data_IF_348644837231
#
_entry.id   IF_348644837231
#
_cell.length_a   1.000
_cell.length_b   1.000
_cell.length_c   1.000
_cell.angle_alpha   90.00
_cell.angle_beta   90.00
_cell.angle_gamma   90.00
#
_symmetry.space_group_name_H-M   'P 1'
#
loop_
_entity.id
_entity.type
_entity.pdbx_description
1 polymer ?
#
# COMPACT_ATOMS: atom_id res chain seq x y z
N UNK A 1 38.68 14.52 -42.96
CA UNK A 1 38.33 15.44 -41.87
C UNK A 1 37.03 15.57 -41.50
N UNK A 2 35.80 15.27 -41.81
CA UNK A 2 34.78 14.79 -41.57
C UNK A 2 33.92 14.68 -40.15
N UNK A 3 34.39 13.46 -39.60
CA UNK A 3 34.31 12.75 -38.72
C UNK A 3 34.52 13.20 -37.14
N UNK A 4 35.14 14.26 -36.84
CA UNK A 4 36.11 15.13 -35.74
C UNK A 4 34.61 16.00 -35.39
N UNK A 5 33.90 16.73 -36.38
CA UNK A 5 32.65 17.87 -36.17
C UNK A 5 31.47 16.61 -35.47
N UNK A 6 31.06 15.68 -36.18
CA UNK A 6 29.72 14.88 -35.79
C UNK A 6 29.83 14.44 -34.40
N UNK A 7 31.29 13.88 -34.06
CA UNK A 7 31.40 13.67 -32.48
C UNK A 7 31.18 14.43 -31.42
N UNK A 8 31.51 15.79 -32.09
CA UNK A 8 31.92 17.27 -31.16
C UNK A 8 30.01 17.08 -30.51
N UNK A 9 29.40 17.35 -31.69
CA UNK A 9 27.78 18.10 -31.54
C UNK A 9 27.27 17.08 -31.03
N UNK A 10 27.35 15.21 -30.76
CA UNK A 10 26.71 14.73 -30.19
C UNK A 10 26.85 14.69 -28.72
N UNK A 11 28.38 14.67 -28.53
CA UNK A 11 29.14 15.29 -26.75
C UNK A 11 28.49 16.39 -26.57
N UNK A 12 28.12 17.67 -27.17
CA UNK A 12 27.37 18.55 -26.81
C UNK A 12 26.04 18.65 -26.57
N UNK A 13 25.18 17.62 -27.52
CA UNK A 13 24.08 17.64 -27.15
C UNK A 13 23.58 16.42 -25.54
N UNK A 14 24.41 15.46 -25.67
CA UNK A 14 24.54 14.49 -24.82
C UNK A 14 24.95 15.43 -23.38
N UNK A 15 25.70 15.95 -23.43
CA UNK A 15 26.24 17.16 -21.94
C UNK A 15 25.03 17.93 -22.02
N UNK A 16 24.15 18.83 -22.44
CA UNK A 16 23.02 19.39 -22.57
C UNK A 16 21.80 18.61 -21.86
N UNK A 17 21.56 17.40 -22.40
CA UNK A 17 20.12 16.63 -22.01
C UNK A 17 20.55 15.63 -20.68
N UNK A 18 21.88 15.79 -20.19
CA UNK A 18 22.66 15.41 -19.14
C UNK A 18 22.48 16.95 -18.05
N UNK A 19 22.73 17.92 -18.25
CA UNK A 19 22.41 19.01 -17.66
C UNK A 19 20.87 19.63 -17.39
N UNK A 20 20.27 19.09 -17.90
CA UNK A 20 18.93 19.42 -17.85
C UNK A 20 18.09 18.45 -17.06
N UNK A 21 18.35 17.01 -17.39
CA UNK A 21 18.08 15.79 -17.12
C UNK A 21 18.44 15.59 -15.29
N UNK A 22 19.53 16.01 -14.48
CA UNK A 22 19.89 15.90 -13.59
C UNK A 22 19.40 16.84 -12.46
N UNK A 23 18.80 18.07 -12.60
CA UNK A 23 18.11 19.25 -11.83
C UNK A 23 16.67 18.66 -11.72
N UNK A 24 15.78 18.02 -12.55
CA UNK A 24 14.91 17.62 -13.04
C UNK A 24 14.40 16.18 -12.47
N UNK A 25 15.74 15.33 -11.84
CA UNK A 25 14.95 14.07 -11.27
C UNK A 25 15.44 14.43 -9.92
N UNK A 26 16.15 15.64 -9.49
CA UNK A 26 16.33 16.21 -7.82
C UNK A 26 15.27 17.00 -7.62
N UNK A 27 14.06 17.61 -8.50
CA UNK A 27 13.38 18.26 -8.31
C UNK A 27 12.14 17.68 -7.79
N UNK A 28 11.67 16.05 -7.92
CA UNK A 28 10.50 14.88 -7.81
C UNK A 28 11.03 14.43 -6.68
N UNK A 29 11.71 14.59 -5.94
CA UNK A 29 12.05 13.79 -4.57
C UNK A 29 12.64 14.64 -3.32
N UNK A 30 11.74 15.67 -3.02
CA UNK A 30 12.04 16.45 -1.81
C UNK A 30 11.24 17.68 -1.57
N UNK A 31 9.63 16.73 -1.48
CA UNK A 31 8.44 17.38 -1.64
C UNK A 31 7.90 16.77 -0.44
N UNK A 32 8.13 15.64 0.04
CA UNK A 32 7.24 14.30 0.48
C UNK A 32 7.46 14.16 1.90
N UNK A 33 8.75 14.52 2.39
CA UNK A 33 9.37 14.09 3.77
C UNK A 33 9.19 15.31 5.26
N UNK A 34 8.29 16.42 4.82
CA UNK A 34 7.98 17.36 5.63
C UNK A 34 7.13 17.21 5.98
N UNK A 35 6.07 16.02 6.20
CA UNK A 35 4.55 15.86 6.81
C UNK A 35 4.65 14.67 7.94
N UNK A 36 3.72 14.92 8.13
CA UNK A 36 4.07 13.27 9.71
C UNK A 36 3.95 12.03 9.00
N UNK A 37 5.25 11.17 9.49
CA UNK A 37 5.23 9.88 9.01
C UNK A 37 3.82 8.49 9.09
N UNK A 38 4.72 7.67 8.25
CA UNK A 38 2.95 6.79 8.07
C UNK A 38 3.54 6.26 9.51
N UNK A 39 2.33 5.99 10.19
CA UNK A 39 2.29 5.52 11.46
C UNK A 39 1.20 5.47 12.53
N UNK A 40 1.47 4.87 13.56
CA UNK A 40 0.05 3.88 14.57
C UNK A 40 -0.44 2.85 14.20
N UNK A 41 -1.75 2.82 14.89
CA UNK A 41 -2.67 1.33 14.94
C UNK A 41 -3.87 1.72 15.12
N UNK A 42 -4.22 0.78 13.88
CA UNK A 42 -5.94 0.43 13.82
C UNK A 42 -6.58 -0.36 14.24
N UNK A 43 -6.17 -0.95 15.31
CA UNK A 43 -6.27 -2.10 16.02
C UNK A 43 -6.28 -3.33 15.89
N UNK A 44 -6.92 -4.31 15.51
CA UNK A 44 -7.14 -5.82 14.83
C UNK A 44 -6.37 -5.27 13.55
N UNK A 45 -7.35 -4.24 12.44
CA UNK A 45 -6.63 -4.00 11.08
C UNK A 45 -5.34 -3.41 10.94
N UNK A 46 -4.74 -3.27 12.14
CA UNK A 46 -3.56 -2.74 11.66
C UNK A 46 -2.44 -2.58 10.70
N UNK A 47 -2.64 -4.35 10.08
CA UNK A 47 -1.29 -4.95 9.46
C UNK A 47 -2.32 -5.38 8.15
N UNK A 48 -3.75 -5.04 8.09
CA UNK A 48 -4.30 -5.19 6.83
C UNK A 48 -4.40 -3.69 5.85
N UNK A 49 -4.58 -4.16 4.64
CA UNK A 49 -3.99 -2.71 3.57
C UNK A 49 -6.13 -1.98 3.94
N UNK A 50 -6.27 -1.10 3.94
CA UNK A 50 -7.21 -0.24 4.40
C UNK A 50 -8.64 -0.56 2.92
N UNK A 51 -8.96 -0.79 2.78
CA UNK A 51 -10.49 -0.64 1.34
C UNK A 51 -9.69 0.48 0.73
N UNK A 52 -9.58 0.25 -0.65
CA UNK A 52 -9.25 1.16 -1.67
C UNK A 52 -10.93 2.20 -1.77
N UNK A 53 -10.86 3.53 -1.76
CA UNK A 53 -11.97 4.06 -2.41
C UNK A 53 -11.71 5.16 -3.59
N UNK A 54 -12.25 5.35 -4.03
CA UNK A 54 -12.45 6.67 -5.21
C UNK A 54 -11.37 8.07 -4.90
N UNK A 55 -11.05 8.58 -3.56
CA UNK A 55 -10.13 9.42 -3.35
C UNK A 55 -9.31 8.76 -3.09
N UNK A 56 -8.75 7.48 -2.61
CA UNK A 56 -7.13 6.37 -2.78
C UNK A 56 -7.58 5.44 -3.19
N UNK A 57 -7.85 5.69 -4.90
CA UNK A 57 -7.67 4.53 -5.49
C UNK A 57 -6.86 2.92 -5.50
N UNK A 58 -5.54 3.74 -4.98
CA UNK A 58 -4.16 2.17 -4.35
C UNK A 58 -4.47 1.93 -3.20
N UNK A 59 -5.09 0.93 -2.65
CA UNK A 59 -4.54 0.64 -1.19
C UNK A 59 -3.56 0.90 -0.55
N UNK A 60 -3.70 2.18 0.43
CA UNK A 60 -2.68 2.61 1.55
C UNK A 60 -1.89 1.33 1.72
N UNK A 61 -0.23 1.26 1.84
CA UNK A 61 0.74 0.16 2.13
C UNK A 61 0.33 0.09 3.81
N UNK A 62 0.15 -1.20 4.46
CA UNK A 62 -0.37 -1.50 5.54
C UNK A 62 0.62 -1.08 6.84
N UNK A 63 0.59 -0.98 8.01
CA UNK A 63 1.23 0.10 8.79
C UNK A 63 2.21 -1.14 9.40
N UNK A 64 3.93 -0.70 8.97
CA UNK A 64 4.95 -0.94 9.79
C UNK A 64 5.26 -0.32 10.94
N UNK A 65 4.84 0.39 11.15
CA UNK A 65 5.32 1.29 12.44
C UNK A 65 3.76 1.47 13.66
N UNK A 66 3.76 0.33 14.34
CA UNK A 66 2.96 0.40 15.26
C UNK A 66 3.65 0.06 16.88
N UNK A 67 3.24 0.35 17.71
CA UNK A 67 3.95 0.46 19.44
C UNK A 67 2.93 -0.85 19.83
N UNK A 68 1.61 -1.59 19.25
CA UNK A 68 1.25 -2.20 19.73
C UNK A 68 1.59 -3.65 19.55
N UNK A 69 2.81 -3.92 19.79
CA UNK A 69 3.61 -5.70 20.47
C UNK A 69 4.45 -5.59 21.16
N UNK A 70 3.50 -6.21 22.09
CA UNK A 70 4.39 -7.20 23.17
C UNK A 70 5.11 -8.08 22.55
N UNK A 71 6.61 -7.95 22.11
CA UNK A 71 7.48 -9.66 21.77
C UNK A 71 6.85 -9.92 19.80
N UNK A 72 7.92 -8.59 19.41
CA UNK A 72 8.56 -9.01 17.95
C UNK A 72 10.13 -8.08 17.93
N UNK A 73 11.00 -9.07 18.02
CA UNK A 73 12.62 -8.34 17.79
C UNK A 73 12.35 -7.73 16.30
N UNK A 74 11.94 -6.71 15.67
CA UNK A 74 12.49 -6.19 14.49
C UNK A 74 13.81 -7.26 13.98
N UNK A 75 13.64 -8.08 12.75
CA UNK A 75 14.86 -8.66 11.96
C UNK A 75 15.87 -7.24 11.43
N UNK A 76 17.02 -6.74 11.78
CA UNK A 76 17.69 -5.74 10.90
C UNK A 76 17.59 -6.31 9.92
N UNK A 77 17.31 -5.71 8.99
CA UNK A 77 17.50 -5.99 7.25
C UNK A 77 19.04 -6.32 6.89
N UNK A 78 19.09 -7.29 6.71
CA UNK A 78 19.87 -7.88 5.97
C UNK A 78 19.67 -8.70 4.42
N UNK A 79 20.72 -8.33 3.58
CA UNK A 79 20.18 -8.34 1.75
C UNK A 79 19.53 -10.00 1.73
N UNK A 80 18.56 -10.28 2.33
CA UNK A 80 18.60 -11.81 1.22
C UNK A 80 17.47 -12.30 0.67
N UNK A 81 18.29 -12.80 -0.48
CA UNK A 81 17.64 -13.32 -1.63
C UNK A 81 16.50 -14.55 -1.28
N UNK A 82 15.76 -14.76 -2.00
CA UNK A 82 14.31 -15.28 -1.86
C UNK A 82 14.75 -17.28 -1.54
N UNK A 83 13.72 -17.36 -0.74
CA UNK A 83 13.75 -18.72 -0.23
C UNK A 83 12.57 -19.21 -0.90
N UNK A 84 12.52 -20.45 -2.11
CA UNK A 84 11.52 -20.75 -2.26
C UNK A 84 11.18 -22.14 -1.75
N UNK A 85 12.26 -22.74 -0.17
CA UNK A 85 12.37 -24.01 -0.07
C UNK A 85 12.03 -24.10 1.28
N UNK A 86 10.89 -23.42 2.00
CA UNK A 86 10.26 -23.86 3.18
C UNK A 86 8.52 -24.60 2.79
N UNK A 87 8.77 -25.76 1.92
CA UNK A 87 7.65 -26.17 1.48
C UNK A 87 7.44 -27.92 2.41
N UNK A 88 6.82 -28.48 3.18
CA UNK A 88 7.28 -29.75 3.75
C UNK A 88 6.32 -30.93 3.13
N UNK A 89 7.72 -31.58 2.64
CA UNK A 89 6.98 -32.72 1.26
C UNK A 89 7.76 -33.42 0.13
N UNK A 90 8.90 -31.91 -0.50
CA UNK A 90 9.88 -32.46 -1.29
C UNK A 90 11.06 -33.37 -0.70
N UNK A 91 10.96 -34.24 -0.06
CA UNK A 91 12.23 -34.60 0.10
C UNK A 91 13.66 -35.27 -0.87
N UNK A 92 14.39 -35.46 -0.47
CA UNK A 92 15.64 -35.80 -0.98
C UNK A 92 16.09 -36.16 -3.15
N UNK A 93 14.57 -35.47 -3.48
CA UNK A 93 15.27 -35.70 -5.04
C UNK A 93 15.71 -33.99 -5.55
N UNK A 94 15.07 -33.18 -4.76
CA UNK A 94 15.68 -31.22 -5.14
C UNK A 94 16.86 -31.21 -5.31
N UNK A 95 17.39 -31.77 -4.01
CA UNK A 95 19.06 -31.68 -3.84
C UNK A 95 19.95 -32.15 -5.10
N UNK A 96 19.84 -32.54 -6.05
CA UNK A 96 20.71 -33.52 -7.06
C UNK A 96 19.96 -32.81 -7.90
N UNK A 97 19.07 -31.90 -8.43
CA UNK A 97 18.50 -30.91 -9.57
C UNK A 97 19.29 -29.33 -9.56
N UNK A 98 19.34 -29.32 -7.78
CA UNK A 98 19.77 -28.30 -7.59
C UNK A 98 21.62 -27.88 -7.65
N UNK A 99 21.98 -29.47 -7.37
CA UNK A 99 23.48 -29.64 -7.49
C UNK A 99 23.99 -29.52 -9.05
N UNK A 100 23.00 -29.80 -10.09
CA UNK A 100 23.53 -29.44 -11.62
C UNK A 100 23.07 -28.08 -11.89
N UNK A 101 22.08 -26.93 -11.02
CA UNK A 101 21.79 -25.60 -11.46
C UNK A 101 22.73 -24.92 -10.81
N UNK A 102 23.09 -25.39 -9.74
CA UNK A 102 24.61 -24.82 -8.85
C UNK A 102 25.91 -24.86 -9.78
N UNK A 103 26.37 -26.29 -10.12
CA UNK A 103 27.57 -26.14 -11.02
C UNK A 103 27.55 -25.37 -12.53
N UNK A 104 26.67 -25.76 -12.99
CA UNK A 104 26.32 -25.26 -14.66
C UNK A 104 26.71 -23.28 -15.00
N UNK A 105 26.25 -22.67 -13.70
CA UNK A 105 26.30 -21.19 -13.46
C UNK A 105 27.84 -20.90 -12.80
N UNK A 106 28.54 -21.63 -12.48
CA UNK A 106 29.90 -21.39 -11.99
C UNK A 106 30.77 -21.80 -13.04
N UNK A 107 30.36 -23.30 -14.26
CA UNK A 107 30.87 -23.65 -15.41
C UNK A 107 30.65 -22.44 -16.87
N UNK A 108 29.76 -21.51 -16.29
CA UNK A 108 29.86 -20.35 -17.60
C UNK A 108 30.90 -19.25 -17.06
N UNK A 109 31.26 -18.88 -15.67
CA UNK A 109 31.75 -17.84 -15.45
C UNK A 109 33.21 -17.70 -15.56
N UNK A 110 33.53 -19.08 -15.14
CA UNK A 110 35.05 -19.19 -15.18
C UNK A 110 36.24 -19.98 -16.56
N UNK A 111 35.12 -19.94 -17.84
CA UNK A 111 35.73 -19.88 -18.93
C UNK A 111 35.97 -21.61 -19.60
N UNK A 112 35.57 -21.67 -20.36
CA UNK A 112 35.80 -22.89 -21.50
C UNK A 112 35.09 -24.38 -21.63
N UNK A 113 33.90 -24.04 -22.55
CA UNK A 113 33.55 -24.52 -23.74
C UNK A 113 32.76 -26.05 -23.32
N UNK A 114 31.57 -26.79 -23.28
CA UNK A 114 31.55 -27.93 -23.89
C UNK A 114 31.29 -28.18 -25.57
N UNK A 115 30.65 -26.99 -26.14
CA UNK A 115 30.65 -26.50 -27.45
C UNK A 115 30.89 -25.35 -28.08
N UNK A 116 32.45 -25.27 -27.78
CA UNK A 116 33.60 -24.39 -28.76
C UNK A 116 34.26 -26.10 -29.78
N UNK A 117 32.91 -25.44 -30.77
CA UNK A 117 33.54 -26.42 -31.93
C UNK A 117 32.41 -27.11 -32.93
N UNK A 118 32.23 -27.64 -33.90
CA UNK A 118 31.21 -28.02 -34.83
C UNK A 118 29.97 -27.39 -34.95
N UNK A 119 30.06 -26.22 -35.84
CA UNK A 119 29.23 -26.69 -37.10
C UNK A 119 28.02 -27.02 -37.22
N UNK A 120 27.06 -25.92 -37.74
CA UNK A 120 26.15 -26.20 -38.57
C UNK A 120 24.57 -27.20 -39.12
N UNK A 121 24.05 -27.50 -37.67
CA UNK A 121 23.07 -28.38 -37.38
C UNK A 121 22.38 -27.78 -36.67
N UNK A 122 22.70 -27.88 -35.38
CA UNK A 122 21.96 -27.57 -33.87
C UNK A 122 21.27 -26.19 -33.44
N UNK A 123 21.83 -25.04 -34.31
CA UNK A 123 20.79 -23.88 -34.62
C UNK A 123 19.57 -23.99 -34.81
N UNK A 124 19.22 -24.65 -35.62
CA UNK A 124 17.78 -25.12 -36.12
C UNK A 124 16.91 -25.71 -34.50
N UNK A 125 16.84 -26.29 -34.20
CA UNK A 125 16.68 -26.90 -32.97
C UNK A 125 16.59 -25.91 -31.80
N UNK A 126 17.52 -25.10 -31.48
CA UNK A 126 17.18 -24.29 -30.71
C UNK A 126 16.00 -22.86 -31.45
N UNK A 127 16.10 -22.44 -32.73
CA UNK A 127 14.95 -22.06 -33.18
C UNK A 127 13.68 -22.39 -33.00
N UNK A 128 13.44 -24.01 -33.16
CA UNK A 128 11.90 -24.47 -33.23
C UNK A 128 11.72 -24.03 -31.73
N UNK A 129 12.36 -24.36 -30.68
CA UNK A 129 11.88 -24.65 -29.55
C UNK A 129 11.81 -23.08 -29.10
N UNK A 130 12.25 -22.10 -29.76
CA UNK A 130 11.99 -20.65 -29.15
C UNK A 130 10.67 -19.88 -29.98
N UNK A 131 10.26 -20.75 -31.11
CA UNK A 131 9.41 -20.66 -32.02
C UNK A 131 8.14 -21.10 -31.30
N UNK A 132 8.36 -22.11 -30.93
CA UNK A 132 6.97 -23.14 -29.66
C UNK A 132 6.98 -22.14 -28.83
N UNK A 133 8.24 -21.82 -28.27
CA UNK A 133 7.71 -20.77 -26.84
C UNK A 133 7.08 -20.09 -26.63
N UNK A 134 7.39 -18.72 -27.62
CA UNK A 134 6.49 -17.44 -28.48
C UNK A 134 4.85 -17.95 -28.31
N UNK A 135 4.66 -19.04 -29.70
CA UNK A 135 3.52 -19.04 -29.54
C UNK A 135 2.67 -20.23 -28.22
N UNK A 136 3.17 -20.29 -27.27
CA UNK A 136 2.42 -20.37 -26.14
C UNK A 136 2.54 -19.66 -25.50
N UNK A 137 3.24 -18.58 -25.34
CA UNK A 137 2.77 -17.54 -24.36
C UNK A 137 1.69 -16.40 -25.17
N UNK A 138 1.57 -16.34 -26.53
CA UNK A 138 0.64 -15.64 -27.16
C UNK A 138 -0.65 -16.32 -27.39
N UNK A 139 -1.11 -17.41 -27.28
CA UNK A 139 -1.51 -18.11 -26.86
C UNK A 139 -2.40 -18.67 -25.49
N UNK A 140 -1.55 -18.29 -24.54
CA UNK A 140 -2.05 -17.81 -23.34
C UNK A 140 -2.31 -16.27 -23.06
N UNK A 141 -1.83 -15.74 -23.48
CA UNK A 141 -2.45 -14.18 -23.62
C UNK A 141 -3.65 -13.68 -24.16
N UNK A 142 -4.17 -14.33 -25.69
CA UNK A 142 -5.26 -14.40 -26.26
C UNK A 142 -6.08 -15.28 -25.45
N UNK A 143 -5.99 -16.30 -24.88
CA UNK A 143 -6.79 -16.97 -23.97
C UNK A 143 -7.28 -16.31 -22.84
N UNK A 144 -6.54 -14.92 -22.28
CA UNK A 144 -7.05 -14.50 -20.97
C UNK A 144 -7.82 -13.42 -21.68
N UNK A 145 -7.51 -12.87 -22.69
CA UNK A 145 -8.32 -11.76 -23.24
C UNK A 145 -10.00 -12.06 -23.82
N UNK A 146 -9.81 -13.12 -24.31
CA UNK A 146 -11.01 -13.55 -24.85
C UNK A 146 -12.04 -14.08 -23.26
N UNK A 147 -11.35 -14.64 -22.61
CA UNK A 147 -12.42 -14.66 -21.03
C UNK A 147 -12.96 -13.01 -20.40
N UNK A 148 -11.97 -12.42 -21.05
CA UNK A 148 -13.05 -10.71 -20.41
C UNK A 148 -13.61 -10.09 -21.13
N UNK A 149 -13.80 -11.00 -22.34
CA UNK A 149 -14.95 -10.09 -23.50
C UNK A 149 -16.00 -11.16 -24.06
N UNK A 150 -16.55 -11.79 -22.93
CA UNK A 150 -17.29 -12.64 -23.15
C UNK A 150 -18.89 -12.44 -22.31
N UNK A 151 -19.17 -11.63 -23.35
CA UNK A 151 -20.81 -11.44 -22.51
C UNK A 151 -21.73 -12.31 -22.45
N UNK A 152 -22.24 -13.08 -21.41
CA UNK A 152 -23.20 -14.13 -21.27
C UNK A 152 -24.50 -14.29 -21.77
N UNK A 153 -24.72 -14.47 -22.87
CA UNK A 153 -25.78 -14.80 -23.15
C UNK A 153 -26.97 -15.56 -22.93
N UNK A 154 -27.96 -15.93 -22.95
CA UNK A 154 -29.24 -16.02 -22.06
C UNK A 154 -29.66 -17.60 -22.98
N UNK A 155 -29.41 -18.57 -22.31
CA UNK A 155 -30.00 -19.90 -22.76
C UNK A 155 -31.98 -20.17 -22.02
N UNK A 156 -32.75 -19.46 -22.33
CA UNK A 156 -34.05 -19.88 -22.30
C UNK A 156 -34.59 -20.92 -23.20
N UNK A 157 -34.82 -22.41 -21.87
CA UNK A 157 -36.13 -23.17 -22.46
C UNK A 157 -36.85 -23.52 -21.52
N UNK A 158 -38.36 -23.46 -21.79
CA UNK A 158 -39.54 -23.78 -22.26
C UNK A 158 -40.52 -24.10 -20.92
N UNK A 159 -41.94 -23.13 -21.10
CA UNK A 159 -42.58 -23.26 -20.39
C UNK A 159 -43.86 -24.32 -21.37
N UNK A 160 -45.29 -24.49 -21.01
CA UNK A 160 -45.42 -24.92 -19.74
C UNK A 160 -46.66 -26.24 -19.76
N UNK A 161 -46.86 -26.36 -18.50
CA UNK A 161 -48.42 -27.15 -18.60
C UNK A 161 -49.01 -27.98 -17.30
N UNK A 162 -49.98 -27.85 -16.83
CA UNK A 162 -50.85 -28.02 -15.71
C UNK A 162 -51.40 -29.38 -14.93
N UNK A 163 -52.20 -29.22 -13.93
CA UNK A 163 -52.98 -29.83 -13.37
C UNK A 163 -52.18 -31.19 -11.99
N UNK A 164 -53.16 -31.47 -11.31
CA UNK A 164 -53.58 -30.98 -9.81
C UNK A 164 -52.88 -31.71 -8.69
N UNK A 165 -53.16 -31.40 -7.41
CA UNK A 165 -53.13 -31.71 -6.06
C UNK A 165 -52.91 -32.74 -5.41
N UNK A 166 -52.43 -32.39 -4.05
CA UNK A 166 -53.07 -33.13 -3.42
C UNK A 166 -51.63 -32.89 -1.77
N UNK A 167 -52.50 -32.14 -0.75
CA UNK A 167 -52.38 -31.85 0.80
C UNK A 167 -51.85 -32.65 1.70
N UNK A 168 -50.66 -32.41 2.19
CA UNK A 168 -50.53 -32.94 3.54
C UNK A 168 -49.30 -31.75 4.52
N UNK A 169 -49.55 -31.17 5.48
CA UNK A 169 -49.13 -31.10 6.84
C UNK A 169 -47.51 -30.32 6.86
N UNK A 170 -47.12 -29.01 7.69
CA UNK A 170 -45.80 -28.87 7.85
C UNK A 170 -45.23 -29.88 9.22
N UNK A 171 -44.73 -30.46 8.85
CA UNK A 171 -43.07 -31.35 9.52
C UNK A 171 -42.36 -30.02 9.71
N UNK A 172 -41.87 -29.43 11.22
CA UNK A 172 -41.29 -28.73 11.60
C UNK A 172 -40.26 -29.63 12.27
N UNK A 173 -38.77 -29.10 11.48
CA UNK A 173 -37.48 -30.35 11.60
C UNK A 173 -36.59 -29.37 12.75
N UNK A 174 -36.86 -29.11 13.94
CA UNK A 174 -36.23 -28.71 14.64
C UNK A 174 -35.33 -29.52 14.96
N UNK A 175 -34.04 -29.47 14.29
CA UNK A 175 -32.37 -30.21 15.21
C UNK A 175 -32.09 -29.32 16.15
N UNK A 176 -32.44 -29.38 17.11
CA UNK A 176 -32.20 -28.65 18.77
C UNK A 176 -30.33 -29.31 18.86
N UNK A 177 -29.61 -27.51 18.76
CA UNK A 177 -28.44 -27.72 18.97
C UNK A 177 -28.80 -27.32 20.90
N UNK A 178 -28.32 -28.56 21.39
CA UNK A 178 -28.40 -28.52 23.06
C UNK A 178 -26.74 -27.81 23.39
N UNK A 179 -26.90 -26.34 23.70
CA UNK A 179 -25.23 -26.07 24.24
C UNK A 179 -25.41 -24.92 24.78
N UNK A 180 -25.59 -25.11 26.20
CA UNK A 180 -25.35 -24.45 27.49
C UNK A 180 -24.04 -23.94 27.31
N UNK A 181 -23.81 -22.30 27.01
CA UNK A 181 -22.94 -21.69 27.58
C UNK A 181 -22.44 -20.04 27.87
N UNK A 182 -23.19 -19.08 28.44
CA UNK A 182 -22.81 -17.86 29.32
C UNK A 182 -22.15 -16.93 28.21
N UNK A 183 -22.93 -17.02 27.21
CA UNK A 183 -21.59 -15.35 26.37
C UNK A 183 -22.79 -14.23 25.66
N UNK A 184 -22.21 -13.62 26.36
CA UNK A 184 -22.94 -12.17 26.11
C UNK A 184 -23.50 -11.84 24.55
N UNK A 185 -24.40 -11.26 23.90
CA UNK A 185 -25.00 -10.78 23.06
C UNK A 185 -23.71 -10.00 22.47
N UNK A 186 -22.99 -10.26 21.71
CA UNK A 186 -22.19 -9.05 20.92
C UNK A 186 -23.22 -8.24 20.07
N UNK A 187 -23.54 -7.35 20.58
CA UNK A 187 -24.14 -6.19 19.62
C UNK A 187 -23.32 -5.89 18.55
N UNK A 188 -22.86 -6.84 17.58
CA UNK A 188 -22.33 -6.58 16.75
C UNK A 188 -22.87 -5.89 15.66
N UNK A 189 -23.58 -4.95 15.72
CA UNK A 189 -24.57 -4.46 14.97
C UNK A 189 -23.52 -3.31 13.80
N UNK A 190 -23.69 -3.46 12.54
CA UNK A 190 -22.26 -2.74 12.01
C UNK A 190 -22.33 -1.27 12.27
N UNK A 191 -21.10 -0.48 13.11
CA UNK A 191 -20.67 0.71 13.19
C UNK A 191 -21.25 1.79 12.23
N UNK A 192 -22.08 2.46 12.12
CA UNK A 192 -22.74 3.30 11.32
C UNK A 192 -21.87 4.65 11.83
N UNK A 193 -21.07 5.29 10.74
CA UNK A 193 -20.59 6.93 11.29
C UNK A 193 -21.51 7.72 10.30
N UNK A 194 -21.92 8.60 11.09
CA UNK A 194 -22.85 10.20 11.61
C UNK A 194 -22.54 10.59 10.61
N UNK A 195 -23.22 11.90 10.01
CA UNK A 195 -22.74 13.11 9.73
C UNK A 195 -22.11 14.13 10.97
N UNK A 196 -22.13 14.00 12.13
CA UNK A 196 -21.30 15.16 12.78
C UNK A 196 -20.42 14.42 12.89
N UNK A 197 -20.02 12.74 12.65
CA UNK A 197 -18.75 12.03 12.59
C UNK A 197 -18.01 12.44 12.17
N UNK A 198 -18.01 12.82 10.07
CA UNK A 198 -17.45 13.46 9.23
C UNK A 198 -17.41 15.01 9.49
N UNK A 199 -18.05 15.63 10.60
CA UNK A 199 -17.79 16.82 11.04
C UNK A 199 -16.27 17.10 12.00
N UNK A 200 -16.19 15.80 12.55
CA UNK A 200 -14.94 15.85 13.54
C UNK A 200 -13.76 15.17 12.81
N UNK A 201 -13.58 14.55 11.81
CA UNK A 201 -12.94 14.41 10.95
C UNK A 201 -12.56 15.66 10.53
N UNK A 202 -13.26 15.81 9.47
CA UNK A 202 -12.77 17.41 8.89
C UNK A 202 -12.06 18.08 10.14
N UNK A 203 -12.71 18.18 11.61
CA UNK A 203 -12.16 19.42 12.52
C UNK A 203 -10.15 18.42 12.59
N UNK A 204 -10.55 17.11 13.01
CA UNK A 204 -9.41 16.66 13.45
C UNK A 204 -8.30 16.31 12.19
N UNK A 205 -8.84 16.44 10.52
CA UNK A 205 -7.31 16.82 10.02
C UNK A 205 -6.87 18.34 10.10
N UNK A 206 -7.57 18.96 10.26
CA UNK A 206 -7.34 20.71 10.60
C UNK A 206 -6.28 20.57 11.97
N UNK A 207 -6.90 20.28 13.29
CA UNK A 207 -6.37 20.63 14.27
C UNK A 207 -5.17 19.82 14.39
N UNK A 208 -4.75 18.62 14.22
CA UNK A 208 -3.99 17.76 14.05
C UNK A 208 -2.85 18.56 13.36
N UNK A 209 -2.73 18.70 11.95
CA UNK A 209 -1.92 19.27 11.34
C UNK A 209 -1.38 20.90 11.73
N UNK A 210 -1.91 21.48 12.27
CA UNK A 210 -2.01 22.72 12.92
C UNK A 210 -1.39 22.83 14.26
N UNK A 211 -1.40 21.62 14.80
CA UNK A 211 -1.22 21.46 16.08
C UNK A 211 0.65 20.97 16.08
N UNK A 212 0.83 19.77 15.11
CA UNK A 212 1.97 20.08 14.79
C UNK A 212 2.80 20.45 14.29
N UNK A 213 2.57 21.26 12.79
CA UNK A 213 3.05 22.46 13.16
C UNK A 213 3.61 23.58 13.54
N UNK A 214 2.68 23.61 14.86
CA UNK A 214 2.62 24.63 15.88
C UNK A 214 3.96 24.15 16.67
N UNK A 215 4.13 22.87 16.96
CA UNK A 215 4.93 21.96 17.93
C UNK A 215 4.24 22.05 19.08
N UNK A 216 3.07 21.95 19.00
CA UNK A 216 2.22 21.77 20.56
C UNK A 216 1.78 20.48 20.69
N UNK A 217 3.05 19.61 21.62
CA UNK A 217 2.91 18.68 22.26
C UNK A 217 1.62 18.44 22.56
N UNK A 218 1.45 19.27 23.32
CA UNK A 218 -0.04 19.39 24.80
C UNK A 218 -1.25 19.25 24.02
N UNK A 219 -1.51 19.83 22.61
CA UNK A 219 -2.80 20.15 21.69
C UNK A 219 -2.66 18.55 21.34
N UNK A 220 -1.71 18.23 20.98
CA UNK A 220 -1.54 16.87 20.13
C UNK A 220 -2.16 15.51 20.82
N UNK A 221 -1.97 15.57 22.22
CA UNK A 221 -2.14 14.75 23.52
C UNK A 221 -3.95 14.97 23.23
N UNK A 222 -4.36 15.33 22.90
CA UNK A 222 -5.98 15.91 23.00
C UNK A 222 -6.84 15.37 21.96
N UNK A 223 -5.93 15.29 20.53
CA UNK A 223 -6.15 15.25 19.09
C UNK A 223 -5.95 13.81 18.71
N UNK A 224 -5.01 13.07 19.36
CA UNK A 224 -4.62 11.83 19.15
C UNK A 224 -4.20 10.83 20.00
N UNK A 225 -4.43 9.44 19.43
CA UNK A 225 -3.67 8.59 20.64
C UNK A 225 -2.27 8.78 20.77
N UNK A 226 -1.66 8.41 22.58
CA UNK A 226 -0.70 8.28 22.92
C UNK A 226 0.43 7.60 21.87
N UNK A 227 -0.02 6.89 21.28
CA UNK A 227 1.03 6.03 20.17
C UNK A 227 1.77 7.46 19.30
N UNK A 228 0.36 7.68 18.40
CA UNK A 228 0.20 8.68 17.54
C UNK A 228 1.04 9.96 18.04
N UNK A 229 1.05 10.36 19.23
CA UNK A 229 1.73 11.35 19.42
C UNK A 229 3.78 11.08 19.86
N UNK A 230 3.52 9.77 19.84
CA UNK A 230 4.65 9.41 20.39
C UNK A 230 5.57 9.17 18.62
N UNK A 231 5.01 9.18 17.43
CA UNK A 231 5.52 9.37 16.27
C UNK A 231 5.74 10.93 15.93
N UNK A 232 4.37 12.01 16.48
CA UNK A 232 4.32 13.08 16.00
C UNK A 232 5.72 13.82 16.68
N UNK A 233 6.16 13.30 18.26
CA UNK A 233 7.17 14.09 18.91
C UNK A 233 8.43 13.41 18.32
N UNK A 234 8.51 12.29 17.60
CA UNK A 234 9.83 11.61 16.87
C UNK A 234 10.06 12.47 15.59
N UNK A 235 9.03 12.99 14.71
CA UNK A 235 9.14 13.54 13.46
C UNK A 235 9.65 15.34 14.37
N UNK A 236 9.11 15.93 14.78
CA UNK A 236 9.59 16.80 15.66
C UNK A 236 10.79 17.20 16.17
N UNK A 237 11.22 16.41 16.74
CA UNK A 237 12.98 16.21 17.39
C UNK A 237 13.38 15.54 16.24
N UNK A 238 13.24 15.32 15.18
CA UNK A 238 13.75 15.08 14.23
C UNK A 238 14.26 16.44 13.47
N UNK A 239 13.30 16.94 12.95
CA UNK A 239 13.07 18.77 12.92
C UNK A 239 13.77 19.22 13.64
N UNK A 240 14.15 19.55 15.10
CA UNK A 240 14.60 19.89 15.86
C UNK A 240 16.24 19.65 15.35
N UNK A 241 16.63 18.12 15.65
CA UNK A 241 18.13 18.03 15.33
C UNK A 241 18.44 18.26 14.03
N UNK A 242 17.73 18.70 12.97
CA UNK A 242 17.92 19.40 11.81
C UNK A 242 17.94 20.51 11.77
N UNK A 243 17.65 21.60 12.81
CA UNK A 243 17.44 22.99 13.00
C UNK A 243 16.54 23.27 12.03
N UNK A 244 15.58 22.66 11.48
CA UNK A 244 14.29 23.33 11.04
C UNK A 244 13.14 22.93 11.77
N UNK A 245 12.03 24.01 11.03
CA UNK A 245 10.43 23.68 11.64
C UNK A 245 9.41 23.70 10.54
N UNK A 246 8.99 23.08 10.48
CA UNK A 246 7.89 22.64 9.17
C UNK A 246 6.49 23.40 9.60
N UNK A 247 6.03 24.34 8.91
CA UNK A 247 4.59 25.18 8.32
C UNK A 247 4.02 24.89 7.52
N UNK A 248 2.96 24.27 8.22
CA UNK A 248 1.26 24.44 7.32
C UNK A 248 0.50 25.18 7.42
N UNK A 249 -0.26 25.75 6.18
CA UNK A 249 -1.06 26.73 6.51
C UNK A 249 -2.06 26.17 5.53
N UNK A 250 -3.63 26.99 5.21
CA UNK A 250 -4.62 27.11 4.15
C UNK A 250 -5.21 25.62 3.91
N UNK A 251 -4.84 24.47 5.07
CA UNK A 251 -5.73 23.12 5.55
C UNK A 251 -6.87 23.38 4.70
N UNK A 252 -7.45 22.54 3.75
CA UNK A 252 -8.90 22.81 3.24
C UNK A 252 -8.99 21.10 2.70
N UNK A 253 -10.11 20.60 3.56
CA UNK A 253 -10.64 18.93 2.66
C UNK A 253 -11.51 19.62 1.59
N UNK A 254 -10.90 18.76 0.67
CA UNK A 254 -11.31 18.69 -1.01
C UNK A 254 -12.15 17.41 -1.04
N UNK A 255 -11.69 16.14 -0.29
CA UNK A 255 -12.63 14.74 -0.62
C UNK A 255 -12.21 14.12 0.53
N UNK A 256 -13.29 13.36 0.87
CA UNK A 256 -13.57 12.24 2.13
C UNK A 256 -14.14 11.27 2.21
N UNK A 257 -13.70 9.68 1.75
CA UNK A 257 -14.25 8.79 1.63
C UNK A 257 -14.12 7.79 2.83
N UNK A 258 -15.49 7.67 3.27
CA UNK A 258 -15.26 6.36 4.10
C UNK A 258 -14.73 5.36 3.73
N UNK A 259 -13.34 4.33 4.39
CA UNK A 259 -12.83 3.23 3.58
C UNK A 259 -13.65 1.58 4.37
N UNK A 260 -13.48 2.28 6.14
CA UNK A 260 -13.85 1.12 6.62
C UNK A 260 -14.33 1.61 7.58
N UNK A 261 -15.69 1.11 9.04
CA UNK A 261 -15.82 1.31 9.97
C UNK A 261 -15.79 -0.04 10.81
N UNK A 262 -15.47 -0.42 12.45
CA UNK A 262 -16.02 -1.16 12.79
C UNK A 262 -15.76 -0.98 14.01
N UNK A 263 -16.38 -2.05 15.10
CA UNK A 263 -16.14 -1.87 16.46
C UNK A 263 -15.09 -2.87 16.91
N UNK A 264 -13.91 -2.54 18.29
CA UNK A 264 -13.70 -3.77 18.64
C UNK A 264 -14.06 -3.65 20.28
N UNK A 265 -14.72 -4.24 20.63
CA UNK A 265 -15.46 -4.65 22.07
C UNK A 265 -15.81 -3.25 21.96
N UNK A 266 -15.70 -2.23 23.22
CA UNK A 266 -16.65 -0.63 23.23
C UNK A 266 -15.88 0.07 22.15
N UNK A 267 -15.13 -0.05 21.57
CA UNK A 267 -14.30 0.62 21.04
C UNK A 267 -14.22 1.07 19.66
N UNK A 268 -15.10 1.97 19.17
CA UNK A 268 -15.27 2.43 17.01
C UNK A 268 -14.13 2.57 16.77
N UNK A 269 -14.14 2.71 15.51
CA UNK A 269 -12.89 2.77 14.53
C UNK A 269 -13.83 3.50 13.53
N UNK A 270 -12.59 4.50 12.78
CA UNK A 270 -12.96 4.77 11.38
C UNK A 270 -11.80 4.79 10.45
N UNK A 271 -11.47 4.44 9.00
CA UNK A 271 -10.90 4.60 7.89
C UNK A 271 -11.26 5.64 6.90
N UNK A 272 -11.02 6.73 6.98
CA UNK A 272 -10.86 7.55 5.95
C UNK A 272 -9.88 7.97 5.06
N UNK A 273 -10.41 7.75 3.77
CA UNK A 273 -9.28 8.37 2.73
C UNK A 273 -9.97 10.08 2.41
N UNK A 274 -8.87 11.09 2.83
CA UNK A 274 -8.51 12.22 2.93
C UNK A 274 -7.90 12.88 1.28
N UNK A 275 -8.63 12.93 0.77
CA UNK A 275 -7.58 14.61 -0.36
C UNK A 275 -7.77 15.57 0.23
N UNK A 276 -6.76 16.61 0.42
CA UNK A 276 -7.11 17.99 0.93
C UNK A 276 -5.69 18.97 0.03
N UNK A 277 -6.04 20.19 0.32
CA UNK A 277 -5.06 21.24 0.06
C UNK A 277 -4.37 21.47 1.21
N UNK A 278 -3.02 22.00 0.94
CA UNK A 278 -2.21 22.78 1.92
C UNK A 278 -1.55 23.06 1.18
N UNK A 279 -0.35 24.64 2.23
CA UNK A 279 1.05 24.87 2.06
C UNK A 279 1.69 24.36 2.76
N UNK A 280 3.09 23.62 2.55
CA UNK A 280 3.94 23.37 3.42
C UNK A 280 5.25 23.81 3.01
N UNK A 281 5.83 24.14 4.19
CA UNK A 281 7.36 24.55 4.30
C UNK A 281 8.10 24.10 5.27
N UNK A 282 9.65 23.99 4.65
CA UNK A 282 10.64 23.38 5.82
C UNK A 282 11.16 24.98 5.70
N UNK A 283 11.19 25.17 7.50
CA UNK A 283 11.98 26.40 7.46
C UNK A 283 13.17 26.38 8.14
N UNK A 284 14.70 26.95 8.07
CA UNK A 284 15.28 26.91 8.73
C UNK A 284 15.53 27.66 9.91
N UNK A 285 15.93 27.62 11.12
CA UNK A 285 15.42 27.91 12.18
C UNK A 285 16.35 29.05 12.70
N UNK A 286 17.41 28.73 12.40
CA UNK A 286 18.36 30.00 12.53
C UNK A 286 18.58 31.45 11.86
N UNK A 287 18.07 31.44 10.27
CA UNK A 287 17.51 32.26 9.58
C UNK A 287 16.40 32.57 9.18
N UNK A 288 15.31 31.93 9.13
CA UNK A 288 13.95 32.19 9.01
C UNK A 288 13.90 31.69 7.65
N UNK A 289 14.20 31.36 6.90
CA UNK A 289 14.67 31.12 5.46
C UNK A 289 14.22 29.37 4.99
N UNK A 290 13.17 29.44 3.97
CA UNK A 290 12.32 28.50 3.46
C UNK A 290 13.95 27.44 3.03
N UNK A 291 14.05 26.15 3.22
CA UNK A 291 14.83 25.41 2.96
C UNK A 291 14.19 24.22 1.86
N UNK A 292 12.95 24.27 1.97
CA UNK A 292 11.74 23.27 0.94
C UNK A 292 10.49 23.43 1.37
N UNK A 293 9.74 23.19 0.71
CA UNK A 293 8.38 23.75 0.26
C UNK A 293 7.69 24.65 -0.75
N UNK A 294 6.78 24.85 -0.79
CA UNK A 294 6.42 26.17 -1.71
C UNK A 294 5.18 27.03 -0.71
N UNK A 295 4.96 28.06 -1.48
CA UNK A 295 4.15 29.25 -1.33
C UNK A 295 2.70 29.19 -1.68
N UNK A 296 2.64 27.98 -2.85
CA UNK A 296 1.61 27.64 -3.53
C UNK A 296 0.30 26.35 -2.92
N UNK A 297 -0.59 26.11 -2.75
CA UNK A 297 -1.24 25.36 -2.28
C UNK A 297 -1.00 24.06 -3.38
N UNK A 298 -0.95 22.67 -2.68
CA UNK A 298 -0.57 21.42 -3.25
C UNK A 298 -1.76 20.52 -2.51
N UNK A 299 -2.04 19.54 -3.56
CA UNK A 299 -2.99 18.34 -3.31
C UNK A 299 -2.11 17.24 -2.67
N UNK A 300 -2.68 16.75 -1.44
CA UNK A 300 -2.13 15.72 -0.79
C UNK A 300 -3.40 14.78 -0.76
N UNK A 301 -3.24 13.31 -1.14
CA UNK A 301 -4.10 12.13 -0.31
C UNK A 301 -3.46 11.38 0.65
N UNK A 302 -4.19 11.20 1.64
CA UNK A 302 -3.62 10.67 3.06
C UNK A 302 -4.69 9.12 3.23
N UNK A 303 -4.82 8.44 3.95
CA UNK A 303 -5.50 7.56 4.73
C UNK A 303 -5.60 7.29 6.68
N UNK A 304 -6.55 8.44 6.85
CA UNK A 304 -6.42 8.35 8.46
C UNK A 304 -7.37 7.63 9.35
N UNK A 305 -6.92 6.99 10.40
CA UNK A 305 -7.60 6.06 11.13
C UNK A 305 -8.13 6.89 12.17
N UNK A 306 -9.37 6.87 12.48
CA UNK A 306 -9.89 7.67 13.91
C UNK A 306 -10.47 6.79 14.65
N UNK A 307 -10.06 6.77 16.12
CA UNK A 307 -10.30 6.08 17.00
C UNK A 307 -12.05 6.47 18.18
N UNK A 308 -12.62 6.09 18.54
CA UNK A 308 -13.76 6.80 19.71
C UNK A 308 -13.99 5.62 20.86
N UNK A 309 -13.49 5.77 22.16
CA UNK A 309 -14.17 4.97 23.45
C UNK A 309 -15.63 5.53 23.32
N UNK A 310 -16.64 4.46 24.20
CA UNK A 310 -17.81 5.23 24.90
C UNK A 310 -17.83 6.52 25.79
N UNK A 311 -18.21 7.43 25.07
CA UNK A 311 -18.32 8.79 25.68
C UNK A 311 -17.09 10.04 26.05
N UNK A 312 -15.98 9.08 25.04
CA UNK A 312 -14.88 10.31 24.33
C UNK A 312 -15.39 10.60 22.93
N UNK A 313 -14.71 12.07 22.43
CA UNK A 313 -14.28 12.18 21.41
C UNK A 313 -13.93 11.43 20.38
N UNK A 314 -14.09 11.75 18.91
CA UNK A 314 -12.58 10.94 18.08
C UNK A 314 -11.61 11.59 18.13
N UNK A 315 -10.45 10.83 17.99
CA UNK A 315 -9.17 10.74 18.28
C UNK A 315 -8.12 9.91 17.07
N UNK A 316 -7.21 10.60 16.73
CA UNK A 316 -6.17 10.17 15.06
C UNK A 316 -5.62 9.05 15.78
N UNK A 317 -5.69 7.96 15.34
CA UNK A 317 -5.14 6.82 15.95
C UNK A 317 -3.99 6.08 14.87
N UNK A 318 -4.30 6.78 13.35
CA UNK A 318 -3.31 5.88 12.74
C UNK A 318 -2.87 7.31 11.20
N UNK A 319 -1.80 7.38 10.89
CA UNK A 319 -2.13 7.82 9.23
C UNK A 319 -1.23 6.74 8.17
N UNK A 320 -1.69 7.24 7.40
CA UNK A 320 -1.15 5.90 6.09
C UNK A 320 -1.03 7.36 4.45
N UNK A 321 0.18 7.22 4.10
CA UNK A 321 0.31 8.05 2.79
C UNK A 321 -0.04 7.23 1.55
N UNK A 322 -0.13 7.54 0.87
CA UNK A 322 -0.57 6.69 -0.75
C UNK A 322 0.31 7.12 -1.79
#
# INVERSE_FOLDING_TARGET
MISSQRLRSVIKTLAIAMAVAMPLALAISSAVDARPSSGGSRGSRTFNAPAATPTAPNAAQPLNRTMTQPGAKAPAAAPAAGGFFNRPGMGMLGGLAAGFLGAGLLGMLFGGGLFSGLGGLSSIIGLVLQIGLIYLVVRLAMSWWKRRNAPAYANAAAAPGPMPAQDQGPMANARSGFGFGLGGGSNDAPLEIKPDDYDAFERLLGEVQTAWSNEDIGKLHTLATPEMVSYFTEDLNANKDRGVINKVSDIKLLQGDLAESWREGATDYATVALRYGLIDKTIERASGKTVEGSDTPQEVTDVWTFVRRPGSQWELSAIQMT
#
